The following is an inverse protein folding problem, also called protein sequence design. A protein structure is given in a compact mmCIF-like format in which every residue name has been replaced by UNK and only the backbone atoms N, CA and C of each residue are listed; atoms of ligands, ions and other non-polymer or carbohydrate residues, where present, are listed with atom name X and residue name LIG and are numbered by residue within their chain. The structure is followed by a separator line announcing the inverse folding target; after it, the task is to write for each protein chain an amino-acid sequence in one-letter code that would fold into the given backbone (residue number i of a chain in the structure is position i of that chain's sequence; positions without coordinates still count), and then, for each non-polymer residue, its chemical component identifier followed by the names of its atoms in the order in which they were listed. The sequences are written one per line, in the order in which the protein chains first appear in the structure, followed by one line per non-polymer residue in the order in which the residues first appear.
data_IF_078163637181
#
_entry.id   IF_078163637181
#
_cell.length_a   1.000
_cell.length_b   1.000
_cell.length_c   1.000
_cell.angle_alpha   90.00
_cell.angle_beta   90.00
_cell.angle_gamma   90.00
#
_symmetry.space_group_name_H-M   'P 1'
#
loop_
_entity.id
_entity.type
_entity.pdbx_description
1 polymer ?
#
# COMPACT_ATOMS: atom_id res chain seq x y z
N UNK A 1 3.01 6.74 14.24
CA UNK A 1 2.41 6.76 13.28
C UNK A 1 2.93 5.71 12.19
N UNK A 2 2.20 6.01 10.64
CA UNK A 2 1.57 5.49 9.69
C UNK A 2 2.49 6.27 8.24
N UNK A 3 3.40 5.10 7.58
CA UNK A 3 4.05 5.84 6.32
C UNK A 3 3.08 4.79 5.04
N UNK A 4 3.14 5.71 4.07
CA UNK A 4 2.59 4.85 2.97
C UNK A 4 4.08 4.71 2.05
N UNK A 5 4.42 3.57 1.44
CA UNK A 5 5.10 3.64 0.79
C UNK A 5 5.36 2.73 -0.69
N UNK A 6 5.53 3.50 -1.56
CA UNK A 6 5.54 2.75 -2.85
C UNK A 6 7.46 2.45 -3.42
N UNK A 7 6.86 1.73 -4.71
CA UNK A 7 8.05 0.99 -4.97
C UNK A 7 8.50 1.75 -6.34
N UNK A 8 9.13 1.60 -7.34
CA UNK A 8 9.42 2.09 -8.76
C UNK A 8 9.99 3.54 -8.51
N UNK A 9 10.22 4.01 -7.52
CA UNK A 9 10.75 5.75 -7.83
C UNK A 9 12.23 5.76 -7.47
N UNK A 10 12.65 6.57 -8.80
CA UNK A 10 14.54 6.93 -8.85
C UNK A 10 14.44 7.61 -7.73
N UNK A 11 15.81 7.77 -7.22
CA UNK A 11 16.26 8.85 -6.90
C UNK A 11 15.98 9.96 -7.04
N UNK A 12 15.66 11.07 -6.29
CA UNK A 12 15.92 12.36 -6.73
C UNK A 12 16.89 13.19 -7.47
N UNK A 13 18.37 12.27 -7.49
CA UNK A 13 19.83 13.13 -8.43
C UNK A 13 19.97 11.81 -9.68
N UNK A 14 19.33 11.37 -9.95
CA UNK A 14 19.05 10.35 -10.86
C UNK A 14 18.32 10.83 -12.39
N UNK A 15 18.12 11.75 -11.92
CA UNK A 15 16.89 12.79 -12.91
C UNK A 15 17.19 13.03 -14.71
N UNK A 16 18.68 12.26 -14.79
CA UNK A 16 19.17 12.47 -16.35
C UNK A 16 18.09 11.10 -16.89
N UNK A 17 17.72 11.93 -17.96
CA UNK A 17 16.21 11.16 -18.80
C UNK A 17 14.96 10.42 -17.99
N UNK A 18 14.49 11.60 -16.75
CA UNK A 18 13.47 11.57 -16.53
C UNK A 18 12.07 11.36 -17.56
N UNK A 19 12.23 12.09 -18.51
CA UNK A 19 11.29 11.92 -19.68
C UNK A 19 11.52 10.84 -20.50
N UNK A 20 12.44 10.04 -20.70
CA UNK A 20 12.66 9.26 -21.21
C UNK A 20 12.37 7.47 -20.69
N UNK A 21 12.48 7.65 -19.30
CA UNK A 21 11.31 6.48 -18.40
C UNK A 21 9.94 6.28 -18.49
N UNK A 22 9.24 6.92 -19.64
CA UNK A 22 7.73 6.98 -19.50
C UNK A 22 7.51 5.87 -19.62
N UNK A 23 8.03 4.35 -19.67
CA UNK A 23 7.86 2.91 -19.48
C UNK A 23 8.14 2.36 -18.26
N UNK A 24 7.53 2.86 -17.28
CA UNK A 24 7.46 1.66 -16.24
C UNK A 24 8.13 0.69 -16.51
N UNK A 25 9.09 -0.14 -15.54
CA UNK A 25 9.38 -1.24 -15.79
C UNK A 25 8.68 -2.33 -15.31
N UNK A 26 7.76 -2.96 -15.78
CA UNK A 26 6.50 -3.78 -15.87
C UNK A 26 7.47 -5.65 -15.69
N UNK A 27 7.02 -6.05 -14.94
CA UNK A 27 7.04 -7.85 -14.72
C UNK A 27 5.92 -8.77 -15.19
N UNK A 28 6.22 -9.58 -16.18
CA UNK A 28 5.25 -10.61 -16.33
C UNK A 28 5.68 -11.94 -15.84
N UNK A 29 4.87 -12.85 -15.38
CA UNK A 29 5.65 -13.92 -14.41
C UNK A 29 5.38 -14.85 -16.02
N UNK A 30 6.49 -15.38 -15.48
CA UNK A 30 7.30 -16.57 -16.70
C UNK A 30 6.62 -18.07 -16.39
N UNK A 31 6.40 -18.41 -15.05
CA UNK A 31 5.71 -19.51 -14.28
C UNK A 31 4.34 -18.95 -13.53
N UNK A 32 4.28 -19.93 -12.53
CA UNK A 32 2.89 -19.75 -11.92
C UNK A 32 1.86 -19.76 -13.02
N UNK A 33 0.32 -19.30 -11.45
CA UNK A 33 -0.60 -19.09 -12.25
C UNK A 33 -1.54 -18.04 -11.38
N UNK A 34 -1.31 -16.64 -11.53
CA UNK A 34 -1.63 -15.99 -10.66
C UNK A 34 -3.89 -15.90 -10.69
N UNK A 35 -3.97 -16.46 -11.62
CA UNK A 35 -5.63 -16.86 -11.31
C UNK A 35 -5.64 -17.75 -10.65
N UNK A 36 -5.00 -18.75 -9.73
CA UNK A 36 -5.47 -19.85 -9.49
C UNK A 36 -4.25 -19.29 -7.77
N UNK A 37 -3.84 -18.43 -7.94
CA UNK A 37 -3.60 -17.85 -6.50
C UNK A 37 -4.43 -17.93 -5.61
N UNK A 38 -4.70 -18.43 -4.02
CA UNK A 38 -5.61 -18.74 -3.20
C UNK A 38 -4.78 -17.84 -1.71
N UNK A 39 -6.10 -17.03 -0.96
CA UNK A 39 -5.83 -17.11 0.17
C UNK A 39 -5.57 -18.55 0.96
N UNK A 40 -5.01 -17.88 2.11
CA UNK A 40 -5.26 -19.18 3.39
C UNK A 40 -6.27 -19.07 3.89
N UNK A 41 -6.89 -17.71 3.87
CA UNK A 41 -8.33 -17.43 4.82
C UNK A 41 -8.75 -16.32 3.64
N UNK A 42 -9.92 -16.43 3.16
CA UNK A 42 -10.15 -15.78 1.99
C UNK A 42 -12.21 -15.72 2.84
N UNK A 43 -12.24 -15.77 4.04
CA UNK A 43 -13.99 -14.96 4.82
C UNK A 43 -13.77 -13.34 4.98
N UNK A 44 -14.63 -13.08 4.60
CA UNK A 44 -14.92 -11.28 4.56
C UNK A 44 -15.04 -10.92 6.01
N UNK A 45 -14.21 -9.90 6.09
CA UNK A 45 -15.01 -9.03 7.26
C UNK A 45 -15.74 -7.83 7.19
N UNK A 46 -15.15 -7.04 8.47
CA UNK A 46 -15.83 -5.54 8.09
C UNK A 46 -15.21 -4.43 7.25
N UNK A 47 -13.97 -4.75 6.85
CA UNK A 47 -13.32 -4.06 5.87
C UNK A 47 -13.43 -3.95 4.64
N UNK A 48 -12.43 -3.76 3.54
CA UNK A 48 -12.71 -4.11 2.06
C UNK A 48 -12.53 -5.60 1.58
N UNK A 49 -13.56 -5.74 0.91
CA UNK A 49 -13.75 -7.22 0.04
C UNK A 49 -12.33 -7.29 -0.19
N UNK A 50 -12.12 -8.90 0.76
CA UNK A 50 -11.15 -10.02 0.36
C UNK A 50 -11.17 -10.79 -1.12
N UNK A 51 -10.64 -10.86 -1.53
CA UNK A 51 -10.41 -11.69 -3.20
C UNK A 51 -8.95 -12.58 -3.22
N UNK A 52 -9.33 -13.39 -3.62
CA UNK A 52 -8.42 -14.75 -4.06
C UNK A 52 -7.64 -13.69 -5.45
N UNK A 53 -5.60 -13.97 -5.20
CA UNK A 53 -5.22 -13.61 -6.33
C UNK A 53 -4.54 -12.21 -6.09
N UNK A 54 -4.78 -11.94 -4.94
CA UNK A 54 -3.71 -10.48 -4.08
C UNK A 54 -3.54 -10.74 -2.79
N UNK A 55 -1.68 -10.13 -3.30
CA UNK A 55 -1.71 -9.97 -1.87
C UNK A 55 -1.82 -8.47 -1.47
N UNK A 56 -2.60 -7.89 -1.34
CA UNK A 56 -3.21 -6.45 -0.79
C UNK A 56 -4.06 -6.22 0.16
N UNK A 57 -4.46 -7.69 0.04
CA UNK A 57 -5.74 -7.91 1.16
C UNK A 57 -5.15 -8.25 3.04
N UNK A 58 -3.85 -7.87 3.15
CA UNK A 58 -3.52 -8.64 4.64
C UNK A 58 -3.69 -9.47 5.23
N UNK A 59 -3.69 -10.38 4.10
CA UNK A 59 -3.29 -11.84 4.62
C UNK A 59 -2.74 -12.91 3.85
N UNK A 60 -2.32 -14.00 4.37
CA UNK A 60 -1.36 -15.22 3.80
C UNK A 60 -1.86 -15.96 2.73
N UNK A 61 -1.30 -15.70 1.64
CA UNK A 61 -1.17 -16.28 0.59
C UNK A 61 -0.71 -18.29 0.71
N UNK A 62 -1.33 -19.00 -0.11
CA UNK A 62 -1.20 -20.61 0.26
C UNK A 62 0.12 -20.53 -1.57
N UNK A 63 1.19 -20.98 -0.96
CA UNK A 63 1.74 -21.55 -2.03
C UNK A 63 1.62 -22.04 -3.13
N UNK A 64 0.86 -22.54 -3.71
CA UNK A 64 0.60 -23.64 -4.38
C UNK A 64 1.14 -23.05 -5.57
N UNK A 65 0.66 -21.98 -6.43
CA UNK A 65 0.64 -21.25 -7.64
C UNK A 65 1.46 -19.59 -7.84
N UNK A 66 2.40 -19.42 -6.72
CA UNK A 66 2.94 -18.47 -6.45
C UNK A 66 3.91 -18.61 -7.94
N UNK A 67 4.33 -17.33 -8.62
CA UNK A 67 5.13 -17.75 -9.38
C UNK A 67 6.58 -17.49 -8.37
N UNK A 68 7.08 -17.89 -9.64
CA UNK A 68 9.14 -17.82 -9.02
C UNK A 68 9.74 -16.91 -10.03
N UNK A 69 9.83 -16.93 -11.12
CA UNK A 69 9.99 -15.84 -12.35
C UNK A 69 9.55 -15.29 -13.26
N UNK A 70 10.49 -14.24 -12.94
CA UNK A 70 9.57 -13.00 -13.83
C UNK A 70 10.62 -12.13 -14.79
N UNK A 71 9.94 -11.82 -16.16
CA UNK A 71 10.82 -11.40 -17.16
C UNK A 71 10.67 -9.80 -16.71
N UNK A 72 11.33 -8.94 -17.35
CA UNK A 72 10.91 -7.67 -16.78
C UNK A 72 11.36 -7.09 -18.64
N UNK A 73 10.28 -6.04 -18.28
CA UNK A 73 10.18 -5.28 -19.57
C UNK A 73 10.41 -4.04 -18.92
N UNK A 74 10.96 -2.45 -19.80
CA UNK A 74 11.98 -3.01 -20.97
C UNK A 74 13.06 -3.69 -21.30
N UNK A 75 13.49 -4.73 -22.14
CA UNK A 75 14.75 -5.75 -21.53
C UNK A 75 16.38 -4.95 -21.25
N UNK A 76 16.28 -3.17 -21.30
CA UNK A 76 17.48 -2.96 -20.86
C UNK A 76 17.75 -2.53 -19.54
N UNK A 77 18.63 -2.98 -19.22
CA UNK A 77 19.23 -2.34 -17.58
C UNK A 77 20.22 -1.51 -17.69
N UNK A 78 20.97 -0.93 -18.64
CA UNK A 78 21.72 0.22 -18.91
C UNK A 78 20.74 1.13 -19.08
N UNK A 79 19.48 0.98 -19.23
CA UNK A 79 18.24 2.31 -20.06
C UNK A 79 17.73 2.29 -18.44
N UNK A 80 17.02 1.36 -18.05
CA UNK A 80 16.25 1.49 -16.73
C UNK A 80 17.13 0.19 -15.40
N UNK A 81 17.83 1.12 -14.82
CA UNK A 81 18.22 -0.37 -13.86
C UNK A 81 16.98 -0.66 -12.46
N UNK A 82 17.94 -1.73 -12.71
CA UNK A 82 16.58 -2.29 -11.22
C UNK A 82 17.17 -1.88 -10.12
N UNK A 83 15.80 -1.55 -9.71
CA UNK A 83 15.63 -0.81 -8.41
C UNK A 83 16.35 -1.89 -6.87
N UNK A 84 16.03 -1.34 -5.58
CA UNK A 84 16.00 -2.33 -4.76
C UNK A 84 14.68 -2.77 -4.52
N UNK A 85 13.98 -1.40 -4.63
CA UNK A 85 12.34 -1.63 -4.61
C UNK A 85 11.26 -1.47 -5.62
N UNK A 86 10.93 -2.13 -6.38
CA UNK A 86 10.08 -2.24 -7.77
C UNK A 86 8.25 -2.18 -7.11
N UNK A 87 7.71 -1.68 -8.02
CA UNK A 87 5.98 -2.23 -8.16
C UNK A 87 5.74 -3.27 -8.77
N UNK A 88 5.14 -4.19 -8.47
CA UNK A 88 4.38 -5.51 -8.83
C UNK A 88 2.73 -5.59 -8.51
N UNK A 89 2.31 -6.16 -9.47
CA UNK A 89 1.14 -6.46 -9.36
C UNK A 89 0.59 -5.84 -8.28
N UNK A 90 -0.33 -4.63 -9.18
CA UNK A 90 -1.53 -3.94 -8.34
C UNK A 90 -0.71 -3.18 -7.49
N UNK A 91 0.21 -3.05 -7.15
CA UNK A 91 1.15 -1.81 -6.61
C UNK A 91 1.90 -2.38 -5.43
N UNK A 92 1.32 -3.74 -5.60
CA UNK A 92 2.73 -4.86 -4.67
C UNK A 92 3.92 -4.29 -4.25
N UNK A 93 5.30 -4.85 -3.32
CA UNK A 93 5.95 -4.58 -3.80
C UNK A 93 7.04 -5.60 -3.86
N UNK A 94 8.10 -5.53 -5.15
CA UNK A 94 9.32 -6.77 -4.73
C UNK A 94 10.05 -5.82 -4.31
N UNK A 95 10.73 -6.61 -3.01
CA UNK A 95 11.89 -5.84 -2.73
C UNK A 95 13.32 -6.66 -2.04
N UNK A 96 14.11 -5.98 -1.99
CA UNK A 96 15.12 -6.53 -2.23
C UNK A 96 15.54 -7.19 -0.58
N UNK A 97 16.50 -8.12 -0.17
CA UNK A 97 16.75 -8.97 0.75
C UNK A 97 17.11 -7.80 2.10
N UNK A 98 17.69 -6.75 1.75
CA UNK A 98 17.85 -6.42 3.32
C UNK A 98 16.69 -5.23 3.75
N UNK A 99 15.66 -5.12 2.86
CA UNK A 99 14.51 -4.87 3.48
C UNK A 99 13.58 -5.74 4.00
N UNK A 100 13.63 -6.80 3.71
CA UNK A 100 12.79 -8.36 4.00
C UNK A 100 13.54 -8.63 4.98
N UNK A 101 15.07 -8.74 5.21
CA UNK A 101 15.55 -9.02 6.55
C UNK A 101 15.59 -8.20 7.88
N UNK A 102 15.40 -6.22 7.33
CA UNK A 102 15.09 -5.77 8.34
C UNK A 102 13.58 -5.72 8.85
N UNK A 103 12.51 -6.14 7.89
CA UNK A 103 11.52 -5.97 8.71
C UNK A 103 10.98 -7.66 9.06
N UNK A 104 11.54 -8.97 8.96
CA UNK A 104 11.71 -10.20 9.79
C UNK A 104 12.57 -9.80 11.38
N UNK A 105 13.17 -8.50 11.54
CA UNK A 105 14.05 -8.24 12.32
C UNK A 105 12.95 -7.47 13.43
N UNK A 106 12.10 -7.52 12.83
CA UNK A 106 11.09 -6.44 13.68
C UNK A 106 9.81 -7.16 14.59
N UNK A 107 9.78 -7.93 13.09
CA UNK A 107 8.21 -8.82 13.04
C UNK A 107 8.96 -10.16 12.30
N UNK A 108 8.87 -11.08 12.92
CA UNK A 108 9.73 -12.34 12.78
C UNK A 108 8.55 -13.65 12.67
N UNK A 109 8.75 -14.12 11.47
CA UNK A 109 7.44 -15.06 10.58
C UNK A 109 6.03 -14.55 10.93
N UNK A 110 5.75 -13.07 10.76
CA UNK A 110 4.58 -12.80 10.45
C UNK A 110 4.43 -12.20 9.09
N UNK A 111 5.18 -11.80 8.10
CA UNK A 111 4.78 -11.63 6.97
C UNK A 111 5.41 -12.61 5.86
N UNK A 112 4.93 -12.58 4.26
CA UNK A 112 5.42 -13.23 3.47
C UNK A 112 6.22 -12.83 2.74
N UNK A 113 7.06 -13.10 1.79
CA UNK A 113 8.06 -12.83 1.32
C UNK A 113 8.44 -14.08 -0.14
N UNK A 114 8.02 -14.13 -1.07
CA UNK A 114 8.05 -15.11 -2.00
C UNK A 114 9.29 -14.89 -2.64
N UNK A 115 9.80 -15.65 -2.73
CA UNK A 115 11.14 -15.71 -3.66
C UNK A 115 11.01 -15.73 -5.56
N UNK A 116 11.82 -15.07 -6.11
CA UNK A 116 10.94 -13.98 -7.50
C UNK A 116 12.51 -14.12 -8.39
N UNK A 117 12.66 -14.60 -8.70
CA UNK A 117 14.16 -14.51 -10.12
C UNK A 117 13.39 -13.60 -10.91
N UNK A 118 14.60 -12.96 -11.28
CA UNK A 118 13.74 -11.48 -12.29
C UNK A 118 15.04 -11.60 -13.18
N UNK A 119 13.99 -12.00 -14.86
CA UNK A 119 15.14 -12.04 -16.36
C UNK A 119 14.66 -11.12 -17.33
N UNK A 120 15.94 -11.10 -17.50
CA UNK A 120 16.24 -9.70 -18.61
C UNK A 120 16.61 -10.52 -19.72
N UNK A 121 16.22 -10.23 -21.00
CA UNK A 121 16.66 -10.61 -21.98
C UNK A 121 17.06 -12.64 -22.00
N UNK A 122 16.10 -13.07 -21.01
CA UNK A 122 16.53 -14.85 -20.60
C UNK A 122 17.80 -14.66 -19.43
N UNK A 123 18.77 -14.19 -19.26
CA UNK A 123 19.44 -14.00 -18.48
C UNK A 123 18.73 -13.77 -16.70
N UNK A 124 19.17 -14.36 -16.18
CA UNK A 124 18.66 -14.07 -14.44
C UNK A 124 19.57 -13.27 -14.47
N UNK A 125 19.13 -11.86 -13.62
CA UNK A 125 19.83 -10.62 -13.18
C UNK A 125 19.75 -10.38 -11.78
N UNK A 126 18.48 -10.43 -11.09
CA UNK A 126 18.36 -10.59 -9.65
C UNK A 126 17.46 -11.77 -8.89
N UNK A 127 17.53 -11.39 -7.34
CA UNK A 127 16.65 -12.24 -6.59
C UNK A 127 16.01 -11.38 -5.96
N UNK A 128 14.52 -11.00 -6.09
CA UNK A 128 13.45 -10.36 -4.92
C UNK A 128 12.49 -11.09 -4.46
N UNK A 129 11.79 -10.32 -3.48
CA UNK A 129 10.76 -10.92 -2.76
C UNK A 129 9.29 -9.85 -2.69
N UNK A 130 8.44 -10.83 -3.31
CA UNK A 130 7.09 -10.44 -3.64
C UNK A 130 6.67 -10.09 -2.08
N UNK A 131 6.77 -9.07 -1.57
CA UNK A 131 5.93 -8.90 0.34
C UNK A 131 4.95 -9.32 0.00
N UNK A 132 4.20 -9.61 0.97
CA UNK A 132 2.78 -9.54 1.50
C UNK A 132 2.95 -9.33 2.84
N UNK A 133 1.84 -8.21 3.19
CA UNK A 133 1.89 -7.80 5.05
C UNK A 133 0.63 -8.92 5.33
N UNK A 134 0.83 -9.35 6.35
CA UNK A 134 -0.08 -10.28 6.65
C UNK A 134 -0.76 -9.92 7.78
N UNK A 135 -0.44 -8.57 8.56
CA UNK A 135 -1.83 -7.85 9.30
C UNK A 135 -2.62 -7.70 8.61
N UNK A 136 -3.53 -7.66 8.74
CA UNK A 136 -4.83 -7.08 8.78
C UNK A 136 -5.97 -6.16 9.56
N UNK A 137 -5.52 -4.94 10.37
CA UNK A 137 -5.86 -4.19 10.74
C UNK A 137 -7.11 -3.17 10.88
N UNK A 138 -7.94 -2.35 11.97
CA UNK A 138 -8.54 -1.44 11.66
C UNK A 138 -7.61 -0.07 12.53
N UNK A 139 -6.99 0.57 11.67
CA UNK A 139 -5.72 1.67 12.46
C UNK A 139 -5.71 2.67 12.03
N UNK A 140 -7.12 3.11 11.03
CA UNK A 140 -7.95 4.71 11.30
C UNK A 140 -8.60 4.93 13.05
N UNK A 141 -7.89 6.16 13.06
CA UNK A 141 -8.68 6.81 14.49
C UNK A 141 -9.88 7.17 14.20
N UNK A 142 -10.86 6.87 14.79
CA UNK A 142 -12.53 7.02 15.00
C UNK A 142 -12.35 8.99 15.36
N UNK A 143 -11.89 8.81 15.98
CA UNK A 143 -11.30 10.64 17.12
C UNK A 143 -11.04 11.72 16.13
N UNK A 144 -10.13 10.94 15.62
CA UNK A 144 -9.01 12.01 14.53
C UNK A 144 -9.33 12.42 13.44
N UNK A 145 -10.08 11.89 12.70
CA UNK A 145 -9.99 11.92 11.10
C UNK A 145 -11.40 12.63 10.52
N UNK A 146 -11.01 14.10 9.78
CA UNK A 146 -12.07 14.53 9.10
C UNK A 146 -12.18 13.93 7.61
N UNK A 147 -13.10 13.81 7.03
CA UNK A 147 -14.45 13.89 7.64
C UNK A 147 -14.03 12.46 8.46
N UNK A 148 -15.22 12.74 9.75
CA UNK A 148 -15.88 11.25 10.45
C UNK A 148 -15.65 10.24 9.92
N UNK A 149 -14.97 9.54 10.68
CA UNK A 149 -15.07 7.42 10.21
C UNK A 149 -16.90 7.19 10.37
N UNK A 150 -17.34 6.71 9.08
CA UNK A 150 -18.71 6.44 8.88
C UNK A 150 -18.91 5.39 9.90
N UNK A 151 -19.98 4.99 10.22
CA UNK A 151 -20.69 4.05 11.18
C UNK A 151 -20.04 2.99 10.99
N UNK A 152 -19.67 2.48 9.74
CA UNK A 152 -19.10 1.04 9.12
C UNK A 152 -16.93 1.41 9.48
N UNK A 153 -16.96 2.53 9.85
CA UNK A 153 -15.42 2.55 10.07
C UNK A 153 -14.63 3.06 8.84
N UNK A 154 -15.05 3.17 7.51
CA UNK A 154 -14.72 3.49 6.61
C UNK A 154 -14.52 5.72 6.64
N UNK A 155 -13.36 5.98 5.78
CA UNK A 155 -13.01 7.15 5.55
C UNK A 155 -13.38 7.34 4.46
N UNK A 156 -14.60 8.99 3.96
CA UNK A 156 -14.70 9.34 2.90
C UNK A 156 -14.17 10.71 2.30
N UNK A 157 -13.20 11.03 1.82
CA UNK A 157 -12.92 12.10 1.52
C UNK A 157 -14.10 13.34 1.42
N UNK A 158 -14.02 14.55 1.58
CA UNK A 158 -14.74 15.56 1.74
C UNK A 158 -15.12 15.92 0.05
N UNK A 159 -16.49 16.47 -0.23
CA UNK A 159 -16.57 17.27 -1.37
C UNK A 159 -15.08 18.46 -1.69
N UNK A 160 -14.99 17.77 -3.84
CA UNK A 160 -13.42 18.27 -4.26
C UNK A 160 -13.36 19.77 -3.46
N UNK A 161 -13.97 20.66 -3.27
CA UNK A 161 -13.77 21.91 -2.50
C UNK A 161 -13.77 22.06 -1.30
N UNK A 162 -13.02 20.98 -0.71
CA UNK A 162 -13.13 21.28 1.20
C UNK A 162 -11.90 20.04 1.41
N UNK A 163 -11.30 19.16 0.46
CA UNK A 163 -10.70 18.35 0.79
C UNK A 163 -9.29 18.97 1.14
N UNK A 164 -9.19 20.31 1.66
CA UNK A 164 -7.75 20.77 2.63
C UNK A 164 -7.77 20.86 3.81
N UNK A 165 -9.35 20.08 4.56
CA UNK A 165 -9.44 20.03 6.00
C UNK A 165 -9.23 18.60 5.78
N UNK A 166 -9.71 17.23 4.91
CA UNK A 166 -8.88 16.15 5.31
C UNK A 166 -8.09 15.91 5.63
N UNK A 167 -8.29 15.09 7.03
CA UNK A 167 -7.21 14.69 7.62
C UNK A 167 -7.40 12.93 8.20
N UNK A 168 -6.52 11.94 7.46
CA UNK A 168 -6.40 10.42 7.38
C UNK A 168 -5.72 10.70 8.60
N UNK A 169 -6.00 9.98 9.99
CA UNK A 169 -5.34 9.94 11.47
C UNK A 169 -5.34 8.62 11.75
N UNK A 170 -4.17 7.95 12.11
CA UNK A 170 -4.08 6.81 12.24
C UNK A 170 -3.69 6.49 14.14
N UNK A 171 -4.37 5.72 14.68
CA UNK A 171 -4.41 5.05 15.95
C UNK A 171 -3.39 4.53 16.37
N UNK A 172 -2.66 4.81 17.08
CA UNK A 172 -1.46 4.02 17.41
C UNK A 172 -1.77 2.97 18.54
N UNK A 173 -2.49 2.96 19.53
CA UNK A 173 -3.38 2.03 20.01
C UNK A 173 -4.07 0.54 19.02
N UNK A 174 -4.49 0.99 18.29
CA UNK A 174 -4.81 0.26 17.05
C UNK A 174 -3.69 -0.43 16.62
N UNK A 175 -2.69 0.37 15.95
CA UNK A 175 -1.51 -0.47 15.12
C UNK A 175 -0.75 -1.22 16.08
N UNK A 176 -0.60 -1.15 17.54
CA UNK A 176 -0.38 -2.23 18.48
C UNK A 176 0.95 -2.33 18.36
N UNK A 177 2.03 -1.57 17.74
CA UNK A 177 3.80 -2.02 17.70
C UNK A 177 3.50 -2.63 16.45
N UNK A 178 2.91 -2.56 15.53
CA UNK A 178 2.79 -3.38 14.09
C UNK A 178 3.82 -2.51 13.20
N UNK A 179 4.63 -2.96 12.23
CA UNK A 179 5.51 -2.38 11.68
C UNK A 179 5.02 -2.35 9.84
N UNK A 180 3.92 -3.44 9.64
CA UNK A 180 3.56 -3.36 8.42
C UNK A 180 1.98 -3.91 8.58
N UNK A 181 1.57 -3.44 7.94
CA UNK A 181 -0.37 -3.88 7.97
C UNK A 181 -0.57 -3.08 6.59
N UNK A 182 -2.07 -4.02 6.53
CA UNK A 182 -2.71 -3.69 5.55
C UNK A 182 -4.49 -2.89 6.44
N UNK A 183 -4.86 -1.50 6.29
CA UNK A 183 -5.69 -1.59 6.71
C UNK A 183 -6.82 -1.36 6.64
N UNK A 184 -8.11 -2.08 6.97
CA UNK A 184 -9.55 -2.86 6.77
C UNK A 184 -10.53 -1.25 6.25
N UNK A 185 -10.10 -0.48 6.50
CA UNK A 185 -10.72 0.52 6.26
C UNK A 185 -10.11 2.23 5.12
N UNK A 186 -8.92 2.08 5.05
CA UNK A 186 -7.97 2.59 4.15
C UNK A 186 -6.81 1.40 3.28
N UNK A 187 -7.47 1.84 1.78
CA UNK A 187 -6.78 1.18 0.56
C UNK A 187 -5.23 1.22 1.28
N UNK A 188 -4.59 0.12 0.93
CA UNK A 188 -3.42 -0.25 0.55
C UNK A 188 -2.14 -0.21 1.96
N UNK A 189 -1.23 -0.85 1.90
CA UNK A 189 -0.22 -1.32 3.05
C UNK A 189 0.04 -0.06 3.05
N UNK A 190 0.30 -0.14 4.71
CA UNK A 190 0.84 1.28 6.03
C UNK A 190 2.11 0.62 6.90
N UNK A 191 3.18 1.24 6.79
CA UNK A 191 4.24 1.14 7.84
C UNK A 191 4.45 2.07 8.75
N UNK A 192 4.96 1.18 10.00
CA UNK A 192 5.42 2.09 11.24
C UNK A 192 6.27 3.24 11.06
N UNK A 193 6.64 4.17 11.84
CA UNK A 193 7.79 5.17 12.05
C UNK A 193 9.35 4.50 11.73
N UNK A 194 8.94 3.50 13.01
CA UNK A 194 10.36 2.76 13.17
C UNK A 194 10.92 2.30 12.23
N UNK A 195 10.14 1.20 11.17
CA UNK A 195 10.44 0.71 9.95
C UNK A 195 10.79 1.99 8.58
N UNK A 196 9.99 2.58 8.64
CA UNK A 196 9.90 3.52 7.53
C UNK A 196 11.52 4.29 7.96
N UNK A 197 11.59 5.27 8.96
CA UNK A 197 13.14 5.28 9.31
C UNK A 197 14.22 5.05 9.26
N UNK A 198 13.93 3.49 9.80
CA UNK A 198 15.35 2.69 9.77
C UNK A 198 15.49 2.15 8.05
N UNK A 199 14.69 2.21 7.38
CA UNK A 199 14.11 2.09 5.77
C UNK A 199 15.13 3.20 5.32
N UNK A 200 14.91 4.46 5.60
CA UNK A 200 15.62 4.94 5.27
C UNK A 200 17.14 5.60 4.97
N UNK A 201 17.51 5.16 6.51
CA UNK A 201 18.73 5.15 6.38
C UNK A 201 19.42 4.16 5.93
N UNK A 202 19.09 3.52 5.04
CA UNK A 202 19.67 2.42 4.08
C UNK A 202 19.50 2.92 2.81
N UNK A 203 19.28 3.91 2.29
CA UNK A 203 18.92 4.50 0.78
C UNK A 203 19.14 3.93 0.23
N UNK A 204 18.16 2.91 0.15
CA UNK A 204 17.66 1.97 -0.92
C UNK A 204 17.00 2.09 -2.17
N UNK A 205 17.12 2.29 -3.49
CA UNK A 205 16.48 3.02 -4.41
C UNK A 205 15.34 2.24 -4.53
N UNK A 206 14.21 3.18 -5.39
CA UNK A 206 13.05 2.77 -5.66
C UNK A 206 12.04 3.17 -4.64
N UNK A 207 12.04 3.75 -3.63
CA UNK A 207 10.89 3.99 -2.57
C UNK A 207 10.60 5.55 -2.41
N UNK A 208 9.65 5.43 -2.46
CA UNK A 208 8.82 7.18 -2.47
C UNK A 208 8.32 6.63 -0.41
N UNK A 209 8.39 7.83 0.45
CA UNK A 209 7.63 7.55 1.64
C UNK A 209 6.61 9.19 1.75
N UNK A 210 5.37 8.61 1.97
CA UNK A 210 4.67 9.76 2.09
C UNK A 210 4.26 9.18 3.94
N UNK A 211 4.30 10.51 4.43
CA UNK A 211 3.80 10.08 5.83
C UNK A 211 2.66 10.53 6.23
N UNK A 212 2.07 9.57 6.52
CA UNK A 212 0.51 9.98 7.45
C UNK A 212 0.18 10.85 8.52
N UNK A 213 -0.77 11.37 9.48
CA UNK A 213 -0.86 11.88 10.58
C UNK A 213 -0.96 10.69 11.72
N UNK A 214 -0.67 11.17 12.70
CA UNK A 214 -0.97 10.46 13.83
C UNK A 214 -1.47 11.16 15.13
N UNK A 215 -2.89 10.27 15.78
CA UNK A 215 -3.63 11.12 16.89
C UNK A 215 -2.25 11.09 18.26
N UNK A 216 -2.38 12.04 18.20
CA UNK A 216 -1.11 12.29 19.70
C UNK A 216 -2.20 13.19 20.62
N UNK A 217 -1.92 13.16 21.91
CA UNK A 217 -2.54 13.67 22.49
C UNK A 217 -3.00 15.68 22.49
N UNK A 218 -2.13 16.04 21.81
CA UNK A 218 -1.88 17.71 21.15
C UNK A 218 -3.21 17.03 19.74
N UNK A 219 -3.14 16.38 19.23
CA UNK A 219 -4.04 16.33 17.79
C UNK A 219 -5.42 17.01 18.32
N UNK A 220 -6.26 17.81 17.57
CA UNK A 220 -7.23 18.71 18.10
C UNK A 220 -8.28 17.50 17.92
N UNK A 221 -8.76 16.99 19.27
CA UNK A 221 -10.29 16.13 18.92
C UNK A 221 -10.89 17.22 18.47
N UNK A 222 -11.50 16.90 16.97
CA UNK A 222 -12.64 17.80 16.35
C UNK A 222 -13.85 17.83 17.45
N UNK A 223 -14.30 18.93 17.96
CA UNK A 223 -15.13 20.02 18.27
C UNK A 223 -15.87 19.91 17.02
N UNK A 224 -17.15 19.31 16.82
CA UNK A 224 -18.15 19.70 15.79
C UNK A 224 -18.58 20.87 15.76
N UNK A 225 -18.20 21.85 14.89
CA UNK A 225 -19.22 23.45 14.96
C UNK A 225 -20.37 22.90 15.25
N UNK A 226 -20.90 23.50 15.96
CA UNK A 226 -22.43 23.72 16.20
C UNK A 226 -23.34 24.43 15.25
N UNK A 227 -23.69 23.61 14.43
CA UNK A 227 -24.67 24.14 13.29
C UNK A 227 -24.75 23.75 11.62
N UNK A 228 -24.18 22.93 11.46
CA UNK A 228 -23.76 22.65 9.89
C UNK A 228 -24.33 20.98 10.15
N UNK A 229 -25.53 20.65 10.24
CA UNK A 229 -25.99 19.50 9.32
C UNK A 229 -25.94 19.20 8.17
N UNK A 230 -25.26 18.72 7.35
CA UNK A 230 -25.49 18.41 6.43
C UNK A 230 -26.59 18.03 5.37
N UNK A 231 -26.72 18.89 4.82
CA UNK A 231 -28.64 18.84 4.12
C UNK A 231 -28.73 17.52 3.11
N UNK A 232 -29.67 16.26 3.74
CA UNK A 232 -29.41 15.15 2.72
C UNK A 232 -29.93 15.46 1.95
N UNK A 233 -28.86 14.89 0.92
CA UNK A 233 -29.60 14.99 -0.74
C UNK A 233 -31.05 14.40 -1.38
N UNK A 234 -31.61 15.19 -1.49
CA UNK A 234 -32.97 15.26 -1.70
C UNK A 234 -32.93 14.60 -3.61
N UNK A 235 -33.27 13.20 -2.90
CA UNK A 235 -33.24 12.54 -4.40
C UNK A 235 -34.66 12.86 -5.28
N UNK A 236 -35.47 13.79 -5.05
CA UNK A 236 -36.76 14.34 -6.05
C UNK A 236 -36.41 15.59 -6.88
N UNK A 237 -34.99 15.89 -7.72
CA UNK A 237 -34.74 16.65 -8.51
C UNK A 237 -34.89 16.06 -9.69
N UNK A 238 -35.13 14.86 -10.53
CA UNK A 238 -35.15 14.19 -11.87
C UNK A 238 -36.71 13.46 -12.25
N UNK A 239 -37.40 14.20 -11.97
CA UNK A 239 -38.54 14.10 -12.70
C UNK A 239 -39.81 15.13 -13.19
N UNK A 240 -39.10 16.20 -12.81
CA UNK A 240 -39.82 17.34 -14.30
C UNK A 240 -39.05 18.15 -14.95
N UNK A 241 -38.73 17.50 -16.33
CA UNK A 241 -38.86 18.30 -17.53
C UNK A 241 -39.82 17.92 -18.05
N UNK A 242 -40.44 18.70 -18.50
CA UNK A 242 -41.83 19.50 -19.40
C UNK A 242 -41.62 19.14 -20.42
N UNK A 243 -42.49 18.90 -21.00
CA UNK A 243 -43.18 18.92 -22.77
C UNK A 243 -42.69 19.55 -23.84
#
# INVERSE_FOLDING_TARGET
MAYFITGGHPLPEESFHAKERRGNSSFEDMDGDRSLIRLVDNSQDDGHRIVDGTGAVGRPLKPDHIPTKLSREPWSIDRVPLLDVETYLGGSLLVCETLKDLLEELEPDVHQFWPMEIYVKGEMVALRYWFVACHRIRALSREHCYPPLSERGWWDPSPLGQRENDRIVFSSEAIGGRHAWVDKAYSDRMFSDEFAERLMKLNLTGLQFVKEQEATDETPKLSMPSGQVPKPRSFLGRLLGKT
#
